data_IF_820403737257
#
_entry.id   IF_820403737257
#
_cell.length_a   1.000
_cell.length_b   1.000
_cell.length_c   1.000
_cell.angle_alpha   90.00
_cell.angle_beta   90.00
_cell.angle_gamma   90.00
#
_symmetry.space_group_name_H-M   'P 1'
#
loop_
_entity.id
_entity.type
_entity.pdbx_description
1 polymer ?
#
# COMPACT_ATOMS: atom_id res chain seq x y z
N UNK A 1 -31.42 18.69 5.74
CA UNK A 1 -30.49 17.68 5.53
C UNK A 1 -29.04 17.91 5.96
N UNK A 2 -28.96 16.93 7.24
CA UNK A 2 -27.81 17.34 7.84
C UNK A 2 -27.00 15.30 7.35
N UNK A 3 -26.01 15.21 7.15
CA UNK A 3 -25.26 14.05 7.21
C UNK A 3 -25.34 13.87 8.63
N UNK A 4 -25.06 12.52 8.81
CA UNK A 4 -24.69 12.20 9.79
C UNK A 4 -22.89 12.32 10.26
N UNK A 5 -22.75 12.51 11.54
CA UNK A 5 -20.87 12.85 11.44
C UNK A 5 -20.75 11.61 10.88
N UNK A 6 -19.53 11.89 10.25
CA UNK A 6 -18.22 11.21 9.70
C UNK A 6 -17.43 10.90 10.87
N UNK A 7 -17.55 9.99 11.64
CA UNK A 7 -16.50 9.19 12.64
C UNK A 7 -15.64 8.78 11.38
N UNK A 8 -15.06 9.44 11.66
CA UNK A 8 -13.54 8.92 11.11
C UNK A 8 -12.83 8.08 10.76
N UNK A 9 -13.21 7.29 12.22
CA UNK A 9 -12.63 5.97 12.55
C UNK A 9 -13.52 4.34 11.87
N UNK A 10 -14.40 4.48 10.47
CA UNK A 10 -14.52 3.53 9.96
C UNK A 10 -14.04 3.88 8.35
N UNK A 11 -13.35 5.01 8.38
CA UNK A 11 -12.27 4.40 6.64
C UNK A 11 -10.47 3.61 7.19
N UNK A 12 -11.14 2.16 6.83
CA UNK A 12 -10.13 1.34 6.90
C UNK A 12 -8.70 2.58 6.61
N UNK A 13 -7.88 2.05 7.07
CA UNK A 13 -6.45 2.26 7.09
C UNK A 13 -5.86 1.58 6.14
N UNK A 14 -6.17 1.57 4.98
CA UNK A 14 -5.57 1.06 3.62
C UNK A 14 -4.00 0.93 3.69
N UNK A 15 -3.46 2.15 4.48
CA UNK A 15 -2.05 2.45 4.39
C UNK A 15 -1.39 1.46 5.59
N UNK A 16 -1.98 1.63 6.20
CA UNK A 16 -1.93 0.55 7.32
C UNK A 16 -1.99 -1.00 6.99
N UNK A 17 -2.83 -1.15 6.30
CA UNK A 17 -2.93 -2.60 5.62
C UNK A 17 -2.12 -2.75 4.39
N UNK A 18 -1.98 -1.90 3.69
CA UNK A 18 -0.37 -2.01 2.60
C UNK A 18 1.07 -2.23 3.55
N UNK A 19 1.13 -1.35 4.62
CA UNK A 19 2.49 -1.42 5.50
C UNK A 19 2.48 -2.41 5.60
N UNK A 20 1.71 -3.05 6.31
CA UNK A 20 1.55 -4.82 7.13
C UNK A 20 1.68 -5.89 6.33
N UNK A 21 0.80 -5.54 5.26
CA UNK A 21 0.90 -6.96 4.12
C UNK A 21 2.62 -6.55 3.46
N UNK A 22 2.94 -5.35 3.25
CA UNK A 22 4.84 -5.20 2.71
C UNK A 22 5.60 -5.94 3.74
N UNK A 23 5.26 -5.92 5.13
CA UNK A 23 6.30 -6.13 6.64
C UNK A 23 6.07 -8.15 6.18
N UNK A 24 4.40 -8.42 6.21
CA UNK A 24 4.87 -9.99 5.77
C UNK A 24 5.25 -10.50 4.77
N UNK A 25 5.03 -10.23 3.52
CA UNK A 25 5.70 -10.42 2.26
C UNK A 25 7.07 -10.38 2.67
N UNK A 26 7.93 -9.00 3.10
CA UNK A 26 9.46 -8.41 3.33
C UNK A 26 9.76 -10.22 4.41
N UNK A 27 9.29 -9.84 5.46
CA UNK A 27 9.36 -10.97 6.44
C UNK A 27 9.65 -12.68 5.72
N UNK A 28 8.21 -13.13 4.78
CA UNK A 28 8.10 -14.22 4.59
C UNK A 28 9.68 -14.42 3.60
N UNK A 29 9.94 -13.71 2.60
CA UNK A 29 10.91 -13.80 1.62
C UNK A 29 12.06 -13.34 1.81
N UNK A 30 12.84 -12.92 3.21
CA UNK A 30 14.08 -12.09 3.31
C UNK A 30 14.75 -13.03 3.25
N UNK A 31 14.55 -14.55 4.13
CA UNK A 31 15.32 -15.79 4.09
C UNK A 31 15.79 -16.70 3.17
N UNK A 32 14.92 -15.95 1.68
CA UNK A 32 15.40 -16.69 0.61
C UNK A 32 16.68 -15.71 0.05
N UNK A 33 15.96 -14.23 0.29
CA UNK A 33 16.53 -13.53 -0.27
C UNK A 33 17.89 -13.25 0.62
N UNK A 34 18.21 -13.60 1.93
CA UNK A 34 19.84 -13.84 2.43
C UNK A 34 20.45 -15.46 1.97
N UNK A 35 19.76 -15.82 1.90
CA UNK A 35 20.31 -17.56 1.05
C UNK A 35 21.20 -17.14 -0.33
N UNK A 36 20.29 -15.84 -1.18
CA UNK A 36 20.70 -15.77 -2.57
C UNK A 36 21.86 -14.65 -2.33
N UNK A 37 22.27 -14.12 -1.08
CA UNK A 37 23.03 -13.01 -0.65
C UNK A 37 22.88 -11.52 -1.22
N UNK A 38 21.44 -11.19 -1.62
CA UNK A 38 20.69 -10.02 -1.42
C UNK A 38 19.99 -9.16 -0.06
N UNK A 39 21.11 -9.40 0.90
CA UNK A 39 21.01 -9.19 2.51
C UNK A 39 21.11 -7.65 2.51
N UNK A 40 20.69 -6.79 2.93
CA UNK A 40 20.86 -5.34 2.63
C UNK A 40 22.28 -5.04 3.07
N UNK A 41 22.62 -5.51 4.40
CA UNK A 41 23.76 -4.93 4.55
C UNK A 41 24.90 -6.16 4.38
N UNK A 42 24.68 -7.13 3.63
CA UNK A 42 26.00 -7.44 2.90
C UNK A 42 26.22 -7.32 1.85
N UNK A 43 24.94 -6.84 1.05
CA UNK A 43 25.20 -5.70 -0.08
C UNK A 43 26.31 -4.52 -0.17
N UNK A 44 25.61 -3.57 0.40
CA UNK A 44 26.20 -2.62 1.57
C UNK A 44 28.33 -2.53 1.59
N UNK A 45 28.22 -3.67 2.23
CA UNK A 45 29.29 -4.04 2.68
C UNK A 45 30.39 -4.99 1.35
N UNK A 46 30.04 -5.04 0.56
CA UNK A 46 30.52 -5.82 -0.80
C UNK A 46 31.32 -5.02 -1.65
N UNK A 47 31.98 -5.65 -2.24
CA UNK A 47 33.01 -4.91 -3.44
C UNK A 47 32.69 -4.75 -4.58
N UNK A 48 33.06 -3.65 -5.37
CA UNK A 48 32.36 -3.14 -6.62
C UNK A 48 32.54 -4.62 -7.68
N UNK A 49 33.51 -5.87 -7.64
CA UNK A 49 33.62 -6.78 -8.05
C UNK A 49 32.41 -7.62 -7.79
N UNK A 50 31.60 -7.86 -6.25
CA UNK A 50 31.33 -8.73 -6.16
C UNK A 50 29.69 -7.49 -5.93
N UNK A 51 29.83 -6.85 -6.16
CA UNK A 51 28.34 -6.36 -6.43
C UNK A 51 27.76 -6.12 -7.72
N UNK A 52 29.26 -6.07 -8.56
CA UNK A 52 28.62 -6.51 -10.56
C UNK A 52 27.83 -8.16 -10.48
N UNK A 53 28.61 -8.91 -9.86
CA UNK A 53 28.19 -10.75 -10.22
C UNK A 53 26.70 -10.57 -9.31
N UNK A 54 26.81 -9.88 -8.35
CA UNK A 54 25.07 -9.69 -7.04
C UNK A 54 24.09 -9.15 -8.22
N UNK A 55 24.53 -8.11 -8.91
CA UNK A 55 23.67 -7.45 -10.07
C UNK A 55 23.23 -8.20 -11.29
N UNK A 56 24.45 -9.27 -11.34
CA UNK A 56 23.93 -10.43 -12.34
C UNK A 56 22.95 -11.58 -12.32
N UNK A 57 22.98 -12.12 -10.64
CA UNK A 57 22.38 -12.72 -10.23
C UNK A 57 20.93 -12.32 -9.67
N UNK A 58 20.65 -11.16 -9.46
CA UNK A 58 19.46 -10.42 -9.41
C UNK A 58 18.63 -10.30 -10.39
N UNK A 59 19.92 -10.15 -11.89
CA UNK A 59 18.82 -9.47 -13.15
C UNK A 59 17.90 -11.26 -13.23
N UNK A 60 19.00 -12.31 -13.32
CA UNK A 60 18.46 -13.69 -13.55
C UNK A 60 17.08 -14.04 -12.52
N UNK A 61 17.29 -13.94 -11.44
CA UNK A 61 16.26 -13.73 -10.49
C UNK A 61 14.85 -12.67 -10.78
N UNK A 62 15.04 -12.20 -11.25
CA UNK A 62 13.92 -11.01 -11.87
C UNK A 62 13.24 -11.38 -13.00
N UNK A 63 14.08 -12.18 -13.80
CA UNK A 63 13.50 -12.86 -15.28
C UNK A 63 12.52 -13.85 -14.61
N UNK A 64 12.72 -14.36 -13.99
CA UNK A 64 12.28 -15.43 -13.26
C UNK A 64 11.41 -15.30 -11.63
N UNK A 65 10.64 -14.34 -11.44
CA UNK A 65 9.89 -14.02 -10.36
C UNK A 65 9.23 -14.68 -9.13
N UNK A 66 8.22 -15.57 -10.37
CA UNK A 66 7.69 -16.89 -10.12
C UNK A 66 8.05 -18.60 -9.93
N UNK A 67 9.38 -18.49 -9.74
CA UNK A 67 10.37 -19.26 -8.98
C UNK A 67 9.95 -19.80 -7.60
N UNK A 68 9.99 -18.21 -7.06
CA UNK A 68 10.12 -17.62 -5.82
C UNK A 68 8.87 -18.17 -4.92
N UNK A 69 7.51 -18.34 -5.90
CA UNK A 69 6.06 -18.76 -5.37
C UNK A 69 5.25 -17.10 -5.01
N UNK A 70 4.14 -16.92 -4.77
CA UNK A 70 3.43 -16.15 -4.19
C UNK A 70 2.84 -16.41 -2.74
N UNK A 71 2.42 -15.06 -1.77
CA UNK A 71 2.03 -15.15 -0.76
C UNK A 71 0.42 -14.33 -1.02
N UNK A 72 -0.25 -15.26 -0.61
CA UNK A 72 -1.79 -14.93 -0.64
C UNK A 72 -2.47 -14.12 0.85
N UNK A 73 -2.95 -13.02 0.67
CA UNK A 73 -3.39 -12.13 1.89
C UNK A 73 -5.16 -12.36 1.93
N UNK A 74 -5.73 -12.45 3.01
CA UNK A 74 -7.10 -12.03 3.00
C UNK A 74 -6.92 -11.12 4.31
N UNK A 75 -8.59 -10.65 3.98
CA UNK A 75 -9.11 -9.53 4.77
C UNK A 75 -10.25 -9.74 5.71
N UNK A 76 -10.47 -9.92 6.60
CA UNK A 76 -11.52 -9.90 7.75
C UNK A 76 -12.51 -8.50 7.56
N UNK A 77 -13.39 -8.81 6.67
CA UNK A 77 -14.57 -7.65 6.71
C UNK A 77 -14.90 -7.39 7.94
N UNK A 78 -15.27 -7.94 8.97
CA UNK A 78 -15.82 -7.57 10.50
C UNK A 78 -14.53 -7.38 10.86
N UNK A 79 -13.19 -7.09 10.89
CA UNK A 79 -12.22 -6.10 11.76
C UNK A 79 -11.17 -5.74 11.35
N UNK A 80 -11.15 -5.68 9.92
CA UNK A 80 -10.57 -5.36 8.88
C UNK A 80 -8.45 -5.83 9.38
N UNK A 81 -8.49 -7.24 9.66
CA UNK A 81 -7.27 -7.72 10.46
C UNK A 81 -6.64 -8.14 8.86
N UNK A 82 -5.29 -8.49 8.28
CA UNK A 82 -4.98 -8.91 7.51
C UNK A 82 -4.10 -10.11 7.82
N UNK A 83 -4.54 -11.43 7.44
CA UNK A 83 -3.69 -12.85 7.69
C UNK A 83 -3.39 -13.28 6.21
N UNK A 84 -2.42 -14.00 6.70
CA UNK A 84 -1.42 -14.90 5.61
C UNK A 84 -2.78 -16.27 5.14
N UNK A 85 -3.16 -16.31 3.84
CA UNK A 85 -3.59 -17.63 3.46
C UNK A 85 -3.20 -18.52 2.40
N UNK A 86 -2.91 -19.75 2.62
CA UNK A 86 -1.96 -20.89 1.75
C UNK A 86 -3.41 -21.28 1.20
N UNK A 87 -4.13 -21.30 0.91
CA UNK A 87 -5.71 -21.20 0.32
C UNK A 87 -5.72 -20.15 -1.10
N UNK A 88 -5.16 -20.08 -2.37
CA UNK A 88 -5.67 -19.14 -3.14
C UNK A 88 -7.26 -19.31 -3.59
N UNK A 89 -8.18 -20.05 -3.16
CA UNK A 89 -9.57 -19.74 -3.08
C UNK A 89 -9.89 -19.10 -2.22
N UNK A 90 -9.69 -18.62 -1.11
CA UNK A 90 -9.29 -17.35 0.14
C UNK A 90 -8.28 -16.50 -0.08
N UNK A 91 -7.48 -16.76 -0.69
CA UNK A 91 -6.39 -15.43 -0.71
C UNK A 91 -7.71 -13.86 -1.92
N UNK A 92 -7.39 -13.32 -1.51
CA UNK A 92 -8.21 -11.98 -1.83
C UNK A 92 -7.03 -11.30 -2.55
N UNK A 93 -5.57 -11.20 -2.30
CA UNK A 93 -4.50 -10.48 -3.17
C UNK A 93 -3.43 -11.72 -2.62
N UNK A 94 -2.39 -11.47 -3.73
CA UNK A 94 -1.08 -12.25 -3.74
C UNK A 94 0.02 -11.38 -4.15
N UNK A 95 1.20 -11.24 -3.50
CA UNK A 95 2.26 -10.95 -3.48
C UNK A 95 3.60 -11.57 -4.00
N UNK A 96 3.82 -11.52 -4.74
CA UNK A 96 5.29 -12.51 -5.36
C UNK A 96 6.58 -11.48 -4.59
N UNK A 97 7.96 -12.37 -4.86
CA UNK A 97 9.14 -11.82 -4.50
C UNK A 97 9.82 -10.30 -5.13
N UNK A 98 9.18 -10.43 -6.46
CA UNK A 98 9.71 -9.65 -7.56
C UNK A 98 9.53 -7.79 -7.03
N UNK A 99 9.08 -6.96 -6.10
CA UNK A 99 9.41 -6.17 -5.47
C UNK A 99 10.49 -5.99 -4.85
N UNK A 100 10.32 -6.96 -3.90
CA UNK A 100 11.67 -7.19 -2.78
C UNK A 100 13.15 -7.48 -4.13
N UNK A 101 12.84 -7.95 -4.97
CA UNK A 101 13.95 -8.15 -6.14
C UNK A 101 14.72 -6.40 -6.72
N UNK A 102 13.07 -5.76 -7.00
CA UNK A 102 13.51 -4.43 -7.50
C UNK A 102 14.24 -3.84 -6.39
N UNK A 103 13.54 -3.41 -5.34
CA UNK A 103 14.65 -2.60 -4.41
C UNK A 103 15.96 -3.47 -4.04
N UNK A 104 16.42 -4.33 -4.41
CA UNK A 104 17.43 -4.83 -4.02
C UNK A 104 18.50 -4.54 -5.04
N UNK A 105 18.12 -4.94 -6.66
CA UNK A 105 18.24 -4.22 -7.16
C UNK A 105 18.51 -2.74 -7.41
N UNK A 106 18.21 -1.78 -7.21
CA UNK A 106 18.33 -0.59 -7.37
C UNK A 106 19.59 -0.07 -5.77
N UNK A 107 19.16 -0.61 -4.78
CA UNK A 107 20.41 -0.76 -3.74
C UNK A 107 21.96 -0.95 -3.69
N UNK A 108 22.00 -2.66 -4.77
CA UNK A 108 23.19 -2.77 -5.58
C UNK A 108 23.81 -2.08 -6.84
N UNK A 109 22.33 -1.34 -7.32
CA UNK A 109 22.95 -0.40 -9.08
C UNK A 109 23.84 1.25 -7.89
N UNK A 110 22.80 1.63 -7.09
CA UNK A 110 23.33 2.28 -5.75
C UNK A 110 24.37 2.50 -5.48
N UNK A 111 24.92 1.77 -4.85
CA UNK A 111 26.27 0.98 -3.93
C UNK A 111 27.32 1.12 -5.31
N UNK A 112 27.36 0.40 -6.34
CA UNK A 112 27.91 0.12 -7.67
C UNK A 112 28.31 2.00 -8.02
N UNK A 113 27.19 2.93 -7.95
CA UNK A 113 27.50 4.28 -8.72
C UNK A 113 28.82 4.43 -7.51
N UNK A 114 28.33 4.58 -6.72
CA UNK A 114 28.86 5.53 -5.19
C UNK A 114 30.71 4.92 -5.32
N UNK A 115 30.74 3.47 -5.45
CA UNK A 115 32.32 3.10 -5.68
C UNK A 115 32.77 3.17 -6.87
N UNK A 116 32.09 3.37 -7.92
CA UNK A 116 32.43 3.84 -9.23
C UNK A 116 32.83 5.20 -9.68
N UNK A 117 32.64 6.54 -8.05
CA UNK A 117 33.11 7.46 -8.41
C UNK A 117 32.76 8.14 -9.97
N UNK A 118 31.76 7.61 -10.67
CA UNK A 118 31.43 7.98 -12.03
C UNK A 118 31.22 9.64 -11.77
N UNK A 119 31.29 10.65 -10.81
CA UNK A 119 31.36 11.74 -11.28
C UNK A 119 31.84 13.05 -11.80
N UNK A 120 33.35 12.20 -11.54
CA UNK A 120 34.63 12.71 -11.91
C UNK A 120 34.99 12.07 -13.00
N UNK A 121 34.34 11.45 -13.99
CA UNK A 121 34.77 11.50 -15.34
C UNK A 121 35.02 12.76 -16.31
N UNK A 122 34.26 13.94 -16.16
CA UNK A 122 34.50 14.74 -16.46
C UNK A 122 35.91 15.68 -16.68
N UNK A 123 35.97 15.92 -14.76
CA UNK A 123 37.54 16.19 -14.97
C UNK A 123 38.33 15.41 -15.01
N UNK A 124 38.47 13.80 -14.83
CA UNK A 124 39.67 12.91 -15.73
C UNK A 124 40.11 13.37 -17.22
N UNK A 125 38.89 13.95 -17.93
CA UNK A 125 39.20 13.83 -19.37
C UNK A 125 39.58 15.46 -19.63
N UNK A 126 39.61 15.96 -18.68
CA UNK A 126 40.20 17.38 -18.64
C UNK A 126 41.73 17.46 -18.33
N UNK A 127 41.78 16.20 -17.45
CA UNK A 127 43.66 16.35 -16.87
C UNK A 127 43.94 15.77 -17.68
N UNK A 128 43.38 14.27 -18.75
CA UNK A 128 43.99 13.61 -19.61
C UNK A 128 44.75 14.60 -20.70
N UNK A 129 43.90 15.44 -21.07
CA UNK A 129 44.74 16.44 -22.06
C UNK A 129 45.83 17.50 -22.21
N UNK A 130 46.40 17.17 -20.69
CA UNK A 130 47.80 17.71 -20.14
C UNK A 130 48.95 16.43 -20.18
N UNK A 131 48.54 15.46 -20.30
CA UNK A 131 49.30 14.05 -20.27
C UNK A 131 49.93 14.45 -21.81
N UNK A 132 51.57 14.63 -21.57
CA UNK A 132 52.47 14.75 -22.55
C UNK A 132 52.74 13.23 -23.49
N UNK A 133 52.42 12.33 -22.29
CA UNK A 133 52.80 10.52 -23.04
C UNK A 133 52.01 10.11 -23.99
N UNK A 134 51.76 10.21 -25.58
CA UNK A 134 50.77 9.42 -26.36
C UNK A 134 50.05 8.46 -25.84
N UNK A 135 50.80 7.69 -25.60
CA UNK A 135 50.58 6.12 -25.18
C UNK A 135 49.99 6.11 -23.79
N UNK A 136 50.08 6.69 -22.88
CA UNK A 136 49.73 6.64 -21.83
C UNK A 136 48.54 7.64 -21.68
N UNK A 137 48.19 8.66 -22.51
CA UNK A 137 47.08 9.32 -22.93
C UNK A 137 45.76 8.73 -23.66
N UNK A 138 46.42 7.76 -24.99
CA UNK A 138 45.48 6.86 -25.28
C UNK A 138 44.79 5.42 -24.61
N UNK A 139 45.67 4.93 -23.65
CA UNK A 139 45.39 4.33 -22.33
C UNK A 139 44.42 4.56 -21.66
N UNK A 140 44.39 6.10 -21.14
CA UNK A 140 43.63 6.58 -19.96
C UNK A 140 42.08 7.36 -20.91
N UNK A 141 42.54 7.99 -22.02
CA UNK A 141 41.32 7.93 -22.77
C UNK A 141 40.26 6.53 -23.01
N UNK A 142 40.46 5.57 -23.44
CA UNK A 142 39.45 4.15 -23.16
C UNK A 142 39.75 3.96 -22.08
N UNK A 143 40.43 3.78 -21.11
CA UNK A 143 39.61 3.80 -19.62
C UNK A 143 38.45 4.44 -19.03
N UNK A 144 38.78 5.58 -19.44
CA UNK A 144 37.72 6.71 -19.44
C UNK A 144 36.59 6.54 -20.40
N UNK A 145 36.58 6.33 -21.53
CA UNK A 145 35.51 5.48 -22.42
C UNK A 145 34.91 5.08 -21.98
N UNK A 146 35.84 3.95 -21.16
CA UNK A 146 34.86 2.04 -21.18
C UNK A 146 34.25 2.44 -19.70
N UNK A 147 34.04 3.60 -18.52
CA UNK A 147 33.82 3.78 -17.57
C UNK A 147 32.65 4.73 -17.56
N UNK A 148 32.79 5.55 -19.07
CA UNK A 148 31.82 6.47 -19.16
C UNK A 148 30.03 6.08 -19.55
N UNK A 149 30.85 4.43 -20.00
CA UNK A 149 29.91 3.76 -21.19
C UNK A 149 29.28 2.92 -20.47
N UNK A 150 30.16 2.57 -19.28
CA UNK A 150 29.26 1.88 -18.21
C UNK A 150 28.69 2.64 -17.06
N UNK A 151 28.85 3.91 -17.03
CA UNK A 151 28.40 4.78 -16.20
C UNK A 151 26.34 5.40 -16.81
N UNK A 152 26.42 5.33 -18.39
CA UNK A 152 25.40 5.21 -19.22
C UNK A 152 24.60 4.23 -18.90
N UNK A 153 25.69 2.76 -18.85
CA UNK A 153 24.67 1.72 -18.67
C UNK A 153 23.71 1.71 -17.65
N UNK A 154 24.37 1.93 -16.31
CA UNK A 154 24.34 1.95 -14.79
C UNK A 154 22.78 2.77 -14.94
N UNK A 155 22.73 4.00 -15.54
CA UNK A 155 21.54 4.83 -15.25
C UNK A 155 20.49 4.36 -15.92
N UNK A 156 20.74 3.84 -17.28
CA UNK A 156 19.54 3.25 -17.62
C UNK A 156 19.34 1.99 -16.83
N UNK A 157 19.70 0.86 -16.57
CA UNK A 157 19.26 0.22 -15.92
C UNK A 157 18.32 0.95 -14.13
N UNK A 158 18.92 1.52 -13.84
CA UNK A 158 18.44 2.42 -12.35
C UNK A 158 16.93 2.68 -12.85
N UNK A 159 16.78 3.70 -14.26
CA UNK A 159 15.38 4.28 -14.52
C UNK A 159 14.74 3.00 -14.50
N UNK A 160 14.98 1.76 -15.72
CA UNK A 160 14.31 0.44 -15.70
C UNK A 160 14.05 0.03 -14.76
N UNK A 161 14.67 0.07 -13.51
CA UNK A 161 14.45 -0.58 -12.32
C UNK A 161 12.87 0.38 -11.59
N UNK A 162 13.27 1.56 -11.83
CA UNK A 162 12.27 2.33 -11.27
C UNK A 162 10.92 2.81 -11.92
N UNK A 163 10.86 2.60 -13.18
CA UNK A 163 9.81 2.41 -13.68
C UNK A 163 8.93 0.87 -13.55
N UNK A 164 9.61 -0.56 -13.28
CA UNK A 164 9.29 -1.43 -13.08
C UNK A 164 8.61 -1.42 -11.40
N UNK A 165 9.05 -0.49 -10.45
CA UNK A 165 8.96 -0.58 -9.38
C UNK A 165 7.94 0.43 -9.33
N UNK A 166 7.34 1.53 -10.24
CA UNK A 166 6.18 2.50 -9.86
C UNK A 166 5.14 1.49 -10.90
N UNK A 167 5.31 0.84 -12.14
CA UNK A 167 4.23 -0.28 -12.22
C UNK A 167 3.80 -1.19 -11.62
N UNK A 168 4.73 -2.06 -10.80
CA UNK A 168 4.36 -2.81 -9.54
C UNK A 168 3.34 -2.39 -8.57
N UNK A 169 4.17 -1.10 -8.19
CA UNK A 169 2.88 -0.21 -7.08
C UNK A 169 2.08 0.25 -7.48
N UNK A 170 1.86 0.09 -8.89
CA UNK A 170 0.63 0.55 -9.31
C UNK A 170 -0.16 -0.53 -9.72
N UNK A 171 0.08 -1.77 -9.63
CA UNK A 171 -0.95 -3.26 -9.88
C UNK A 171 -1.20 -3.34 -8.24
N UNK A 172 -0.48 -2.88 -7.14
CA UNK A 172 -0.77 -3.03 -5.86
C UNK A 172 -2.05 -2.16 -5.80
N UNK A 173 -1.94 -1.34 -5.68
CA UNK A 173 -2.31 -0.09 -5.47
C UNK A 173 -4.40 -0.33 -6.00
N UNK A 174 -4.20 -0.68 -7.77
CA UNK A 174 -5.18 -0.94 -7.72
C UNK A 174 -5.76 -2.36 -7.55
N UNK A 175 -4.88 -3.20 -7.30
CA UNK A 175 -5.75 -4.26 -6.91
C UNK A 175 -6.48 -3.87 -5.56
N UNK A 176 -5.58 -3.51 -4.00
CA UNK A 176 -5.95 -2.86 -3.21
C UNK A 176 -7.17 -2.14 -3.25
N UNK A 177 -7.42 -1.34 -4.58
CA UNK A 177 -8.49 -0.47 -4.41
C UNK A 177 -9.76 -0.90 -5.23
N UNK A 178 -9.42 -1.59 -5.84
CA UNK A 178 -10.78 -2.92 -5.86
C UNK A 178 -11.25 -3.84 -4.93
N UNK A 179 -10.26 -4.80 -4.44
CA UNK A 179 -11.13 -5.50 -2.76
C UNK A 179 -11.39 -4.30 -1.79
N UNK A 180 -11.43 -2.75 -1.78
CA UNK A 180 -11.95 -1.89 -0.95
C UNK A 180 -13.36 -1.65 -1.27
N UNK A 181 -13.54 -1.78 -2.88
CA UNK A 181 -14.81 -1.53 -3.99
C UNK A 181 -15.61 -2.92 -3.30
N UNK A 182 -14.98 -4.34 -3.33
CA UNK A 182 -16.07 -5.56 -2.64
C UNK A 182 -16.44 -5.36 -1.55
N UNK A 183 -16.05 -5.14 -0.71
CA UNK A 183 -15.56 -5.41 0.65
C UNK A 183 -16.74 -4.54 1.33
N UNK A 184 -16.48 -3.25 1.02
CA UNK A 184 -17.20 -1.84 0.60
C UNK A 184 -18.68 -2.61 0.19
N UNK A 185 -19.23 -3.19 -0.96
CA UNK A 185 -20.35 -3.80 -1.40
C UNK A 185 -21.02 -4.61 -0.43
N UNK A 186 -20.25 -5.86 -0.09
CA UNK A 186 -20.66 -6.64 1.01
C UNK A 186 -21.15 -6.40 2.27
N UNK A 187 -20.44 -5.09 2.56
CA UNK A 187 -20.51 -4.53 3.89
C UNK A 187 -22.17 -3.64 3.79
N UNK A 188 -22.20 -3.04 2.82
CA UNK A 188 -23.53 -1.93 2.35
C UNK A 188 -24.84 -3.30 1.99
N UNK A 189 -24.63 -4.21 1.77
CA UNK A 189 -25.33 -5.04 1.25
C UNK A 189 -25.99 -5.73 2.53
N UNK A 190 -25.01 -5.92 3.61
CA UNK A 190 -25.19 -6.74 5.18
C UNK A 190 -26.43 -5.64 5.88
N UNK A 191 -25.75 -4.21 5.19
CA UNK A 191 -26.51 -2.98 6.15
C UNK A 191 -28.10 -2.80 5.56
N UNK A 192 -28.10 -2.94 4.32
CA UNK A 192 -29.24 -2.52 3.40
C UNK A 192 -29.83 -4.03 3.89
N UNK A 193 -29.65 -5.30 3.69
CA UNK A 193 -30.59 -6.52 4.73
C UNK A 193 -30.92 -6.53 5.76
N UNK A 194 -30.32 -5.80 6.25
CA UNK A 194 -30.94 -5.49 7.94
C UNK A 194 -32.08 -4.15 7.99
N UNK A 195 -31.67 -3.64 6.87
CA UNK A 195 -32.85 -2.26 6.63
C UNK A 195 -34.25 -2.70 5.97
N UNK A 196 -33.98 -3.64 5.32
CA UNK A 196 -35.16 -4.24 4.56
C UNK A 196 -35.63 -5.50 5.43
N UNK A 197 -34.93 -5.92 6.79
CA UNK A 197 -35.66 -7.21 7.44
C UNK A 197 -36.25 -6.41 8.61
N UNK A 198 -36.28 -5.23 8.83
CA UNK A 198 -36.84 -4.28 9.96
C UNK A 198 -37.88 -3.36 8.92
N UNK A 199 -39.36 -3.05 9.34
CA UNK A 199 -40.14 -2.49 8.62
C UNK A 199 -39.48 -0.83 8.76
N UNK A 200 -39.45 -0.33 7.49
CA UNK A 200 -39.35 0.77 7.11
C UNK A 200 -39.59 2.23 8.08
N UNK A 201 -40.97 1.53 8.56
CA UNK A 201 -41.56 2.15 9.45
C UNK A 201 -41.29 2.05 10.75
N UNK A 202 -40.27 1.33 11.46
CA UNK A 202 -40.01 1.38 12.87
C UNK A 202 -38.51 2.00 12.63
N UNK A 203 -37.78 1.88 11.28
CA UNK A 203 -36.43 2.84 11.57
C UNK A 203 -36.90 4.14 11.39
N UNK A 204 -37.51 4.81 10.47
CA UNK A 204 -38.24 6.00 10.25
C UNK A 204 -38.49 6.26 11.89
N UNK A 205 -39.51 5.48 12.48
CA UNK A 205 -39.79 5.97 13.52
C UNK A 205 -38.73 6.00 14.73
N UNK A 206 -37.29 4.99 14.83
CA UNK A 206 -36.47 5.26 16.14
C UNK A 206 -35.66 6.59 15.34
N UNK A 207 -35.66 6.77 14.52
CA UNK A 207 -34.48 8.00 13.93
C UNK A 207 -35.59 9.46 14.28
N UNK A 208 -36.67 9.25 14.12
CA UNK A 208 -37.51 10.53 14.85
C UNK A 208 -37.62 10.56 16.43
N UNK A 209 -37.74 9.23 16.65
CA UNK A 209 -37.21 9.44 18.26
C UNK A 209 -36.36 9.68 18.82
N UNK A 210 -34.86 9.25 18.30
CA UNK A 210 -33.55 9.78 18.31
C UNK A 210 -33.46 11.48 18.33
N UNK A 211 -34.41 12.17 16.99
CA UNK A 211 -34.71 13.47 16.86
C UNK A 211 -34.86 14.42 18.03
N UNK A 212 -36.00 14.00 18.45
CA UNK A 212 -36.58 14.17 19.50
C UNK A 212 -36.12 13.89 20.94
N UNK A 213 -35.27 13.22 21.16
CA UNK A 213 -34.41 12.63 22.52
C UNK A 213 -33.47 13.67 22.40
N UNK A 214 -32.92 14.25 21.28
CA UNK A 214 -31.61 15.35 21.13
C UNK A 214 -31.96 16.55 21.37
N UNK A 215 -33.36 17.07 20.25
CA UNK A 215 -33.82 17.85 20.43
C UNK A 215 -34.60 18.37 22.33
N UNK A 216 -34.91 17.41 23.09
CA UNK A 216 -35.34 17.63 24.41
C UNK A 216 -33.81 17.60 25.21
N UNK A 217 -32.69 17.28 25.47
CA UNK A 217 -31.47 17.15 25.16
C UNK A 217 -31.29 18.32 25.66
N UNK A 218 -31.54 19.15 24.33
CA UNK A 218 -30.79 20.23 23.87
C UNK A 218 -31.64 21.36 24.26
N UNK A 219 -32.87 21.25 24.45
CA UNK A 219 -33.72 22.36 25.51
C UNK A 219 -33.33 22.39 27.00
N UNK A 220 -33.43 21.55 27.49
CA UNK A 220 -32.29 21.37 28.78
C UNK A 220 -31.40 22.46 28.68
N UNK A 221 -30.32 22.45 28.14
CA UNK A 221 -29.30 23.06 27.92
C UNK A 221 -29.89 24.95 28.07
N UNK A 222 -30.71 24.96 26.77
CA UNK A 222 -30.35 26.34 26.31
C UNK A 222 -32.33 26.95 27.52
N UNK A 223 -32.61 26.38 28.34
CA UNK A 223 -33.56 26.75 29.15
C UNK A 223 -35.14 27.43 28.33
N UNK A 224 -35.38 26.71 27.67
CA UNK A 224 -36.11 27.17 26.71
C UNK A 224 -37.78 25.93 27.12
N UNK A 225 -38.89 26.32 27.77
CA UNK A 225 -39.72 25.62 27.91
C UNK A 225 -40.28 25.27 26.41
N UNK A 226 -40.03 23.54 26.46
CA UNK A 226 -40.58 22.96 25.61
C UNK A 226 -42.09 23.24 25.38
N UNK A 227 -42.54 23.38 24.09
CA UNK A 227 -43.56 23.47 23.98
C UNK A 227 -44.43 22.45 24.06
N UNK A 228 -45.93 22.44 24.81
CA UNK A 228 -46.47 21.08 25.25
C UNK A 228 -47.02 20.28 24.11
N UNK A 229 -47.11 20.76 22.66
CA UNK A 229 -47.18 20.47 21.37
C UNK A 229 -46.68 19.20 21.03
N UNK A 230 -45.46 19.55 21.67
CA UNK A 230 -44.19 18.22 21.40
C UNK A 230 -44.59 16.92 22.21
N UNK A 231 -44.18 17.35 23.48
CA UNK A 231 -44.82 16.17 24.40
C UNK A 231 -45.99 15.29 23.61
N UNK A 232 -47.30 16.16 23.37
CA UNK A 232 -48.64 15.36 22.76
C UNK A 232 -48.47 14.44 21.38
N UNK A 233 -47.59 15.38 20.82
CA UNK A 233 -46.91 14.85 19.15
C UNK A 233 -46.29 13.12 19.59
N UNK A 234 -45.44 13.38 20.72
CA UNK A 234 -44.27 12.36 21.06
C UNK A 234 -45.50 11.12 22.06
N UNK A 235 -45.87 11.38 22.41
CA UNK A 235 -47.04 10.41 22.99
C UNK A 235 -48.03 9.70 21.99
N UNK A 236 -48.58 10.40 20.80
CA UNK A 236 -49.46 10.06 20.45
C UNK A 236 -48.72 8.75 18.58
N UNK A 237 -47.59 9.79 18.85
CA UNK A 237 -46.05 8.42 17.99
C UNK A 237 -45.89 7.29 18.53
N UNK A 238 -45.75 7.77 19.78
CA UNK A 238 -45.86 6.18 21.06
C UNK A 238 -46.97 5.11 20.75
N UNK A 239 -48.13 6.14 21.05
CA UNK A 239 -49.26 5.25 20.22
C UNK A 239 -49.47 4.62 19.14
N UNK A 240 -49.15 5.58 18.47
CA UNK A 240 -49.62 4.51 17.37
C UNK A 240 -48.53 3.26 16.90
N UNK A 241 -47.40 3.57 16.85
CA UNK A 241 -46.27 2.57 17.22
C UNK A 241 -46.82 1.64 18.00
N UNK A 242 -47.08 1.21 19.69
CA UNK A 242 -47.75 0.54 19.80
C UNK A 242 -48.83 -0.24 19.91
N UNK A 243 -49.34 0.46 19.23
CA UNK A 243 -50.93 0.15 18.89
C UNK A 243 -50.70 -0.81 17.98
N UNK A 244 -50.03 -0.57 16.54
CA UNK A 244 -49.32 -1.48 15.55
C UNK A 244 -48.83 -3.05 15.67
N UNK A 245 -48.08 -2.49 17.15
CA UNK A 245 -46.91 -3.84 17.16
C UNK A 245 -48.12 -5.11 17.78
N UNK A 246 -49.50 -4.77 18.61
CA UNK A 246 -50.19 -5.60 19.25
C UNK A 246 -51.37 -6.31 17.67
N UNK A 247 -50.92 -5.86 16.43
CA UNK A 247 -52.27 -6.37 15.57
C UNK A 247 -51.44 -7.18 14.52
N UNK A 248 -50.37 -7.99 15.16
CA UNK A 248 -49.17 -8.93 14.56
C UNK A 248 -49.79 -10.30 15.21
#
# INVERSE_FOLDING_TARGET
>A
MAFPPTDQKSAYNFEAVRKRIATQAQDYFEPQLIEMGFEKTKIEAQSLQELRQNLDSINEAIKHPESFGTLGFSISAATGTVYITQSKSDALFEIGILPLLLERKKLILERIRLLSSNEKIKTIQDLINHVEDEEIKRNLEKEVKDLKNESQGLREQTREVELEQNNERTKTQTELARLNVELFERKTKVWFSLLERESASTIIGGILLLIIILAQVGSIFTKTTIPDIFNNAFLIKLGYFFGQSTNK
#
